data_IF_488837580911
#
_entry.id   IF_488837580911
#
_cell.length_a   1.000
_cell.length_b   1.000
_cell.length_c   1.000
_cell.angle_alpha   90.00
_cell.angle_beta   90.00
_cell.angle_gamma   90.00
#
_symmetry.space_group_name_H-M   'P 1'
#
loop_
_entity.id
_entity.type
_entity.pdbx_description
1 polymer ?
#
# COMPACT_ATOMS: atom_id res chain seq x y z
N UNK A 1 -55.02 12.05 -17.67
CA UNK A 1 -53.92 12.73 -16.92
C UNK A 1 -53.90 12.39 -15.45
N UNK A 2 -54.61 10.96 -14.99
CA UNK A 2 -54.28 10.58 -14.02
C UNK A 2 -53.87 9.04 -13.55
N UNK A 3 -53.40 8.81 -14.79
CA UNK A 3 -52.77 7.42 -15.40
C UNK A 3 -51.25 7.27 -15.25
N UNK A 4 -50.62 8.23 -14.93
CA UNK A 4 -48.78 8.63 -15.16
C UNK A 4 -48.51 8.30 -13.55
N UNK A 5 -49.20 7.98 -12.66
CA UNK A 5 -48.80 8.11 -11.36
C UNK A 5 -49.07 7.15 -10.52
N UNK A 6 -48.88 5.93 -11.23
CA UNK A 6 -48.95 4.56 -10.32
C UNK A 6 -47.78 3.83 -10.61
N UNK A 7 -46.76 4.86 -10.05
CA UNK A 7 -45.38 4.57 -10.17
C UNK A 7 -44.81 3.94 -8.91
N UNK A 8 -45.92 2.72 -8.17
CA UNK A 8 -45.21 2.26 -6.91
C UNK A 8 -44.43 0.48 -7.03
N UNK A 9 -43.57 0.82 -8.31
CA UNK A 9 -43.38 -0.51 -8.31
C UNK A 9 -41.44 -0.34 -8.92
N UNK A 10 -41.35 0.92 -8.12
CA UNK A 10 -39.77 1.41 -8.04
C UNK A 10 -38.50 0.73 -7.32
N UNK A 11 -38.77 -0.20 -6.38
CA UNK A 11 -37.76 -0.89 -5.63
C UNK A 11 -38.98 -2.40 -4.96
N UNK A 12 -38.77 -3.12 -5.66
CA UNK A 12 -39.74 -5.13 -4.88
C UNK A 12 -38.11 -5.55 -5.36
N UNK A 13 -37.10 -5.61 -4.50
CA UNK A 13 -36.04 -6.53 -4.63
C UNK A 13 -36.50 -7.61 -4.08
N UNK A 14 -37.21 -8.63 -5.06
CA UNK A 14 -37.22 -9.66 -4.67
C UNK A 14 -36.12 -10.78 -4.48
N UNK A 15 -36.85 -11.81 -3.81
CA UNK A 15 -35.75 -13.07 -3.09
C UNK A 15 -34.85 -13.54 -3.99
N UNK A 16 -35.14 -13.95 -5.45
CA UNK A 16 -34.61 -14.11 -6.82
C UNK A 16 -33.04 -12.95 -6.86
N UNK A 17 -33.46 -11.54 -6.98
CA UNK A 17 -32.54 -10.73 -7.37
C UNK A 17 -31.34 -10.40 -6.50
N UNK A 18 -32.03 -10.78 -5.37
CA UNK A 18 -30.74 -10.94 -3.92
C UNK A 18 -30.24 -12.50 -4.15
N UNK A 19 -30.70 -13.13 -4.60
CA UNK A 19 -30.05 -14.27 -4.92
C UNK A 19 -28.59 -14.52 -6.32
N UNK A 20 -29.00 -13.41 -7.14
CA UNK A 20 -28.47 -13.33 -8.51
C UNK A 20 -27.37 -12.31 -7.96
N UNK A 21 -27.59 -11.38 -6.96
CA UNK A 21 -26.50 -10.01 -6.84
C UNK A 21 -25.39 -11.34 -5.71
N UNK A 22 -25.82 -11.97 -4.69
CA UNK A 22 -24.75 -13.02 -4.69
C UNK A 22 -24.09 -13.70 -5.26
N UNK A 23 -24.62 -14.69 -6.19
CA UNK A 23 -24.21 -15.66 -6.82
C UNK A 23 -23.20 -14.83 -8.05
N UNK A 24 -23.49 -13.43 -8.22
CA UNK A 24 -22.37 -12.89 -9.29
C UNK A 24 -21.64 -12.32 -8.22
N UNK A 25 -21.50 -12.26 -7.04
CA UNK A 25 -20.24 -11.73 -6.26
C UNK A 25 -19.26 -13.14 -6.05
N UNK A 26 -19.45 -13.98 -5.84
CA UNK A 26 -19.67 -15.37 -5.93
C UNK A 26 -18.10 -15.13 -7.33
N UNK A 27 -18.78 -15.35 -8.23
CA UNK A 27 -18.26 -15.94 -8.94
C UNK A 27 -17.07 -14.72 -9.54
N UNK A 28 -17.36 -13.42 -9.03
CA UNK A 28 -16.28 -12.04 -9.48
C UNK A 28 -15.35 -12.39 -8.69
N UNK A 29 -15.61 -12.85 -7.06
CA UNK A 29 -14.40 -13.58 -6.08
C UNK A 29 -14.17 -15.13 -6.68
N UNK A 30 -14.38 -15.39 -7.52
CA UNK A 30 -13.54 -17.25 -7.74
C UNK A 30 -12.66 -16.36 -9.27
N UNK A 31 -13.30 -15.51 -9.99
CA UNK A 31 -12.59 -15.15 -11.15
C UNK A 31 -11.01 -14.37 -10.30
N UNK A 32 -11.40 -13.04 -9.80
CA UNK A 32 -10.15 -12.85 -8.96
C UNK A 32 -9.21 -13.68 -8.33
N UNK A 33 -9.87 -14.95 -7.90
CA UNK A 33 -8.65 -15.56 -7.76
C UNK A 33 -7.84 -16.10 -8.90
N UNK A 34 -8.57 -17.27 -9.43
CA UNK A 34 -8.49 -17.68 -10.85
C UNK A 34 -7.12 -16.75 -11.54
N UNK A 35 -7.84 -15.34 -11.88
CA UNK A 35 -6.62 -14.59 -12.43
C UNK A 35 -5.71 -14.13 -11.29
N UNK A 36 -5.72 -14.19 -10.29
CA UNK A 36 -4.21 -13.83 -9.20
C UNK A 36 -3.31 -15.16 -9.00
N UNK A 37 -4.00 -16.82 -9.50
CA UNK A 37 -2.69 -17.82 -9.61
C UNK A 37 -2.50 -17.27 -10.90
N UNK A 38 -2.64 -16.88 -12.08
CA UNK A 38 -1.90 -16.73 -13.22
C UNK A 38 -0.75 -15.54 -12.52
N UNK A 39 -0.56 -15.48 -11.82
CA UNK A 39 0.89 -14.73 -11.44
C UNK A 39 1.06 -13.14 -11.80
N UNK A 40 1.49 -12.48 -11.42
CA UNK A 40 2.04 -10.70 -11.74
C UNK A 40 2.31 -10.70 -13.26
N UNK A 41 3.08 -11.72 -13.86
CA UNK A 41 3.76 -11.10 -15.29
C UNK A 41 2.59 -10.92 -16.12
N UNK A 42 1.46 -12.29 -16.27
CA UNK A 42 -0.01 -11.44 -17.31
C UNK A 42 -0.53 -10.27 -16.93
N UNK A 43 0.01 -9.48 -15.53
CA UNK A 43 -1.02 -8.31 -15.49
C UNK A 43 -0.05 -7.08 -15.96
N UNK A 44 1.29 -7.30 -16.16
CA UNK A 44 2.16 -6.29 -16.45
C UNK A 44 2.51 -6.15 -17.64
N UNK A 45 2.61 -7.15 -18.49
CA UNK A 45 2.45 -7.64 -19.67
C UNK A 45 1.66 -8.98 -20.21
N UNK A 46 0.43 -8.02 -20.86
CA UNK A 46 -0.33 -8.82 -21.23
C UNK A 46 0.37 -9.94 -22.60
N UNK A 47 0.53 -11.00 -22.64
CA UNK A 47 0.92 -11.75 -23.49
C UNK A 47 -0.70 -12.29 -24.63
N UNK A 48 -0.84 -11.98 -25.85
CA UNK A 48 -1.79 -12.31 -26.52
C UNK A 48 -2.19 -14.08 -26.32
N UNK A 49 -1.72 -14.39 -26.01
CA UNK A 49 -2.62 -15.86 -25.08
C UNK A 49 -3.37 -15.98 -23.90
N UNK A 50 -2.60 -14.79 -22.80
CA UNK A 50 -2.88 -14.53 -21.30
C UNK A 50 -4.51 -13.87 -21.75
N UNK A 51 -4.21 -12.98 -23.08
CA UNK A 51 -5.58 -12.02 -23.25
C UNK A 51 -6.88 -12.81 -23.86
N UNK A 52 -6.27 -14.10 -24.49
CA UNK A 52 -7.55 -14.77 -25.24
C UNK A 52 -7.78 -15.59 -24.07
N UNK A 53 -6.97 -15.98 -22.73
CA UNK A 53 -7.26 -17.09 -21.57
C UNK A 53 -8.80 -16.09 -20.63
N UNK A 54 -8.27 -14.62 -20.73
CA UNK A 54 -9.07 -14.01 -19.68
C UNK A 54 -10.53 -13.64 -20.69
N UNK A 55 -10.53 -13.37 -21.62
CA UNK A 55 -11.78 -13.30 -22.29
C UNK A 55 -12.31 -14.92 -22.79
N UNK A 56 -11.78 -16.00 -22.81
CA UNK A 56 -12.95 -17.61 -22.21
C UNK A 56 -13.14 -17.15 -21.17
N UNK A 57 -12.30 -16.90 -19.72
CA UNK A 57 -12.57 -17.08 -18.72
C UNK A 57 -13.87 -16.37 -18.33
N UNK A 58 -14.04 -14.87 -18.52
CA UNK A 58 -15.02 -14.06 -18.48
C UNK A 58 -16.20 -14.34 -19.52
N UNK A 59 -16.08 -14.92 -20.38
CA UNK A 59 -17.47 -15.37 -20.74
C UNK A 59 -17.76 -16.91 -20.43
N UNK A 60 -16.96 -17.96 -20.16
CA UNK A 60 -17.17 -19.00 -19.53
C UNK A 60 -18.40 -18.90 -18.51
N UNK A 61 -17.58 -17.47 -17.19
CA UNK A 61 -18.69 -17.02 -15.83
C UNK A 61 -20.24 -16.67 -16.23
N UNK A 62 -19.86 -15.22 -17.31
CA UNK A 62 -20.68 -14.68 -17.30
C UNK A 62 -22.78 -15.39 -17.90
N UNK A 63 -22.57 -16.61 -18.55
CA UNK A 63 -23.73 -17.68 -18.68
C UNK A 63 -24.07 -17.69 -17.82
N UNK A 64 -23.47 -18.81 -16.51
CA UNK A 64 -23.61 -19.02 -15.58
C UNK A 64 -24.43 -17.97 -14.54
N UNK A 65 -23.22 -16.85 -14.86
CA UNK A 65 -23.99 -15.82 -13.66
C UNK A 65 -25.05 -15.12 -14.17
N UNK A 66 -25.58 -14.94 -15.31
CA UNK A 66 -26.66 -14.20 -15.58
C UNK A 66 -28.16 -15.31 -15.24
N UNK A 67 -27.98 -16.61 -15.94
CA UNK A 67 -29.19 -17.67 -15.86
C UNK A 67 -28.88 -18.54 -14.70
N UNK A 68 -30.47 -18.28 -13.82
CA UNK A 68 -30.44 -18.64 -12.29
C UNK A 68 -30.89 -20.49 -12.90
N UNK A 69 -31.40 -20.57 -13.96
CA UNK A 69 -31.62 -22.11 -14.24
C UNK A 69 -30.30 -22.89 -14.55
N UNK A 70 -29.38 -22.08 -14.90
CA UNK A 70 -27.51 -23.12 -14.76
C UNK A 70 -27.43 -23.54 -13.36
N UNK A 71 -27.17 -24.66 -12.93
CA UNK A 71 -26.82 -24.91 -11.19
C UNK A 71 -25.06 -24.07 -11.67
N UNK A 72 -25.06 -23.22 -10.52
CA UNK A 72 -23.86 -23.14 -10.23
C UNK A 72 -22.35 -23.87 -10.49
N UNK A 73 -22.26 -24.58 -10.30
CA UNK A 73 -21.04 -25.78 -10.49
C UNK A 73 -20.96 -26.07 -11.58
N UNK A 74 -21.93 -25.75 -13.49
CA UNK A 74 -21.53 -26.05 -14.40
C UNK A 74 -20.65 -24.11 -14.80
N UNK A 75 -20.57 -22.78 -13.84
CA UNK A 75 -20.28 -22.28 -13.89
C UNK A 75 -18.87 -22.38 -13.55
N UNK A 76 -18.08 -23.37 -12.63
CA UNK A 76 -17.41 -23.72 -11.64
C UNK A 76 -16.37 -23.98 -12.25
N UNK A 77 -17.08 -25.20 -13.27
CA UNK A 77 -16.17 -26.61 -14.08
C UNK A 77 -15.47 -25.72 -14.95
N UNK A 78 -15.74 -24.90 -15.72
CA UNK A 78 -15.11 -23.89 -16.83
C UNK A 78 -14.18 -23.29 -16.49
N UNK A 79 -14.50 -22.14 -15.30
CA UNK A 79 -13.49 -21.47 -14.64
C UNK A 79 -12.88 -22.50 -14.19
N UNK A 80 -12.29 -23.42 -12.99
CA UNK A 80 -11.36 -24.11 -12.56
C UNK A 80 -10.82 -24.66 -13.63
N UNK A 81 -11.06 -25.62 -14.90
CA UNK A 81 -10.44 -26.21 -16.06
C UNK A 81 -9.80 -25.35 -16.72
N UNK A 82 -10.06 -24.17 -16.88
CA UNK A 82 -9.35 -23.51 -17.85
C UNK A 82 -8.27 -22.51 -16.95
N UNK A 83 -8.72 -22.36 -15.69
CA UNK A 83 -7.70 -21.79 -14.89
C UNK A 83 -6.42 -23.09 -14.53
N UNK A 84 -6.71 -24.23 -14.45
CA UNK A 84 -5.36 -25.25 -14.49
C UNK A 84 -4.81 -25.52 -15.35
N UNK A 85 -5.71 -25.44 -16.38
CA UNK A 85 -4.93 -25.64 -17.60
C UNK A 85 -3.79 -24.05 -18.32
N UNK A 86 -4.23 -23.35 -18.02
CA UNK A 86 -3.53 -22.09 -18.36
C UNK A 86 -2.22 -22.20 -17.30
N UNK A 87 -2.81 -22.49 -15.88
CA UNK A 87 -1.60 -22.48 -15.45
C UNK A 87 -0.17 -23.57 -15.62
N UNK A 88 -1.02 -25.02 -15.97
CA UNK A 88 -0.01 -25.87 -16.56
C UNK A 88 0.91 -25.38 -18.09
N UNK A 89 0.09 -24.81 -18.75
CA UNK A 89 0.55 -24.23 -19.82
C UNK A 89 1.90 -23.67 -19.49
N UNK A 90 1.26 -22.44 -18.53
CA UNK A 90 2.56 -21.38 -18.23
C UNK A 90 4.07 -22.10 -18.10
N UNK A 91 3.62 -23.31 -16.96
CA UNK A 91 4.73 -23.87 -16.07
C UNK A 91 5.35 -25.41 -18.00
N UNK A 92 4.83 -25.54 -18.67
CA UNK A 92 5.48 -25.97 -19.62
C UNK A 92 6.02 -24.96 -20.59
N UNK A 93 5.81 -23.63 -20.64
CA UNK A 93 6.30 -21.94 -21.23
C UNK A 93 7.61 -22.45 -21.22
N UNK A 94 7.88 -22.05 -19.23
CA UNK A 94 8.65 -22.22 -18.85
C UNK A 94 9.94 -22.79 -18.63
N UNK A 95 9.40 -23.88 -18.97
CA UNK A 95 10.62 -25.23 -19.00
C UNK A 95 10.68 -25.41 -20.73
N UNK A 96 10.65 -24.81 -21.57
CA UNK A 96 10.50 -25.04 -23.30
C UNK A 96 10.70 -23.87 -23.36
N UNK A 97 11.53 -23.45 -24.45
CA UNK A 97 11.63 -22.32 -25.13
C UNK A 97 11.07 -22.33 -26.65
N UNK A 98 10.90 -23.50 -27.00
CA UNK A 98 10.16 -23.87 -28.49
C UNK A 98 8.52 -23.51 -28.12
N UNK A 99 8.18 -23.62 -26.90
CA UNK A 99 6.41 -23.69 -26.87
C UNK A 99 6.42 -21.65 -26.43
N UNK A 100 7.47 -21.68 -25.76
CA UNK A 100 7.49 -20.00 -25.68
C UNK A 100 7.40 -19.17 -26.46
N UNK A 101 8.38 -19.64 -27.57
CA UNK A 101 8.66 -18.70 -29.05
C UNK A 101 7.50 -19.18 -30.08
N UNK A 102 6.75 -21.00 -29.91
CA UNK A 102 5.44 -20.48 -30.89
C UNK A 102 3.65 -20.25 -29.98
N UNK A 103 3.83 -19.64 -28.42
CA UNK A 103 2.98 -19.41 -28.41
C UNK A 103 2.96 -18.07 -27.39
N UNK A 104 4.14 -17.39 -27.60
CA UNK A 104 4.32 -16.16 -26.79
C UNK A 104 4.86 -15.17 -28.35
N UNK A 105 5.69 -15.54 -29.13
CA UNK A 105 5.92 -15.14 -29.95
C UNK A 105 7.95 -15.20 -30.30
N UNK A 106 8.19 -14.60 -30.88
CA UNK A 106 9.62 -14.32 -30.80
C UNK A 106 9.98 -12.76 -31.56
N UNK A 107 11.05 -12.12 -30.53
CA UNK A 107 11.23 -10.80 -30.61
C UNK A 107 12.06 -10.72 -31.97
N UNK A 108 11.68 -9.53 -33.04
CA UNK A 108 12.04 -9.46 -34.53
C UNK A 108 13.00 -8.15 -34.44
N UNK A 109 14.43 -8.22 -35.28
CA UNK A 109 14.60 -6.75 -35.18
C UNK A 109 14.34 -5.78 -36.27
N UNK A 110 13.62 -4.74 -36.11
CA UNK A 110 13.44 -4.30 -37.46
C UNK A 110 14.27 -2.92 -37.76
N UNK A 111 15.13 -2.49 -36.73
CA UNK A 111 16.45 -1.47 -37.56
C UNK A 111 17.67 -1.85 -36.63
N UNK A 112 18.33 -1.96 -38.11
CA UNK A 112 20.00 -2.44 -37.11
C UNK A 112 21.11 -1.15 -38.12
N UNK A 113 22.24 -0.29 -36.45
CA UNK A 113 22.63 0.87 -37.03
C UNK A 113 22.30 1.67 -37.98
N UNK A 114 21.04 1.83 -38.01
CA UNK A 114 20.39 3.29 -38.68
C UNK A 114 19.40 2.30 -39.77
N UNK A 115 19.81 1.51 -40.24
CA UNK A 115 19.26 0.94 -41.63
C UNK A 115 17.74 0.06 -41.10
N UNK A 116 16.75 0.25 -41.79
CA UNK A 116 15.74 -0.61 -41.70
C UNK A 116 15.35 -1.69 -42.49
N UNK A 117 15.10 -3.15 -41.64
CA UNK A 117 15.28 -4.21 -42.16
C UNK A 117 13.90 -4.52 -42.59
N UNK A 118 13.69 -4.59 -43.80
CA UNK A 118 12.48 -4.60 -44.89
C UNK A 118 11.44 -6.05 -44.97
N UNK A 119 12.68 -6.83 -44.72
CA UNK A 119 12.21 -8.65 -44.74
C UNK A 119 11.54 -8.66 -43.50
N UNK A 120 12.07 -8.13 -41.97
CA UNK A 120 11.87 -8.23 -40.85
C UNK A 120 9.75 -7.42 -40.61
N UNK A 121 9.71 -5.95 -41.24
CA UNK A 121 8.77 -5.52 -41.41
C UNK A 121 7.77 -6.30 -42.10
N UNK A 122 8.24 -6.75 -43.47
CA UNK A 122 7.38 -7.41 -43.68
C UNK A 122 6.72 -8.55 -43.16
N UNK A 123 7.59 -9.72 -42.59
CA UNK A 123 7.32 -10.63 -41.62
C UNK A 123 6.26 -10.03 -40.38
N UNK A 124 6.60 -9.51 -39.78
CA UNK A 124 5.89 -8.75 -38.48
C UNK A 124 4.43 -8.03 -39.03
N UNK A 125 4.45 -8.11 -40.62
CA UNK A 125 3.35 -7.02 -41.13
C UNK A 125 2.79 -5.91 -40.31
N UNK A 126 4.57 -5.01 -40.31
CA UNK A 126 4.59 -3.67 -39.43
C UNK A 126 4.83 -2.72 -41.03
N UNK A 127 4.22 -1.92 -41.22
CA UNK A 127 4.28 -0.84 -42.33
C UNK A 127 5.73 0.08 -41.87
N UNK A 128 6.41 0.97 -42.75
CA UNK A 128 7.12 1.60 -42.41
C UNK A 128 6.67 2.80 -41.56
N UNK A 129 5.22 3.08 -41.47
CA UNK A 129 4.26 4.41 -40.77
C UNK A 129 4.33 3.79 -39.46
N UNK A 130 3.87 2.70 -39.32
CA UNK A 130 3.98 1.77 -38.15
C UNK A 130 5.27 2.21 -37.15
N UNK A 131 6.82 1.39 -37.96
CA UNK A 131 7.71 1.79 -37.20
C UNK A 131 7.78 3.47 -36.97
N UNK A 132 7.87 4.26 -37.20
CA UNK A 132 7.70 5.91 -37.21
C UNK A 132 6.81 6.19 -36.01
N UNK A 133 6.12 5.58 -35.64
CA UNK A 133 4.94 5.90 -34.78
C UNK A 133 5.78 5.02 -33.58
N UNK A 134 6.05 3.74 -33.37
CA UNK A 134 6.64 3.55 -32.24
C UNK A 134 8.01 3.91 -32.57
N UNK A 135 8.81 4.71 -33.11
CA UNK A 135 9.88 5.23 -32.97
C UNK A 135 10.00 6.38 -32.08
N UNK A 136 8.79 6.99 -32.17
CA UNK A 136 8.18 8.59 -31.79
C UNK A 136 7.79 8.42 -30.47
N UNK A 137 6.99 7.17 -30.07
CA UNK A 137 6.22 6.57 -28.56
C UNK A 137 7.71 6.16 -27.73
N UNK A 138 9.41 6.40 -28.28
CA UNK A 138 10.31 6.12 -27.61
C UNK A 138 11.00 7.31 -27.67
N UNK A 139 10.63 8.57 -27.96
CA UNK A 139 11.25 9.68 -28.67
C UNK A 139 12.68 9.91 -29.14
N UNK A 140 12.24 8.61 -29.86
CA UNK A 140 13.57 8.85 -31.22
C UNK A 140 12.79 9.48 -32.28
N UNK A 141 13.99 10.94 -32.74
CA UNK A 141 13.52 12.07 -33.68
C UNK A 141 14.26 11.42 -34.92
N UNK A 142 15.06 10.82 -35.49
CA UNK A 142 15.31 9.81 -37.04
C UNK A 142 16.08 9.07 -36.42
N UNK A 143 16.01 7.99 -37.31
CA UNK A 143 16.25 6.81 -37.11
C UNK A 143 17.71 6.39 -37.04
N UNK A 144 18.68 7.04 -37.81
CA UNK A 144 19.78 6.94 -38.05
C UNK A 144 20.72 6.99 -36.12
N UNK A 145 19.77 7.59 -35.24
CA UNK A 145 20.24 7.40 -34.49
C UNK A 145 20.19 6.08 -33.34
N UNK A 146 19.75 5.03 -34.01
CA UNK A 146 19.02 3.68 -33.20
C UNK A 146 20.73 2.51 -33.73
N UNK A 147 20.86 2.23 -33.02
CA UNK A 147 21.67 0.83 -32.75
C UNK A 147 20.94 0.27 -33.30
N UNK A 148 20.08 -0.43 -32.23
CA UNK A 148 18.89 -1.67 -32.65
C UNK A 148 17.61 -0.92 -32.38
N UNK A 149 16.65 -1.12 -33.15
CA UNK A 149 15.26 -1.63 -32.71
C UNK A 149 14.17 -2.32 -32.65
N UNK A 150 13.90 -3.30 -32.05
CA UNK A 150 13.51 -5.03 -31.78
C UNK A 150 12.33 -4.39 -31.05
N UNK A 151 11.22 -5.35 -32.43
CA UNK A 151 10.02 -5.53 -31.70
C UNK A 151 9.89 -6.66 -30.39
N UNK A 152 9.31 -6.56 -29.60
CA UNK A 152 8.56 -7.67 -28.50
C UNK A 152 7.54 -8.02 -29.21
N UNK A 153 7.20 -9.28 -28.66
CA UNK A 153 6.22 -9.98 -28.61
C UNK A 153 4.66 -9.46 -28.30
N UNK A 154 4.73 -8.59 -27.34
CA UNK A 154 4.13 -7.88 -26.78
C UNK A 154 3.41 -6.35 -28.14
N UNK A 155 4.37 -6.82 -28.78
CA UNK A 155 3.95 -5.21 -29.81
C UNK A 155 5.10 -4.06 -29.42
N UNK A 156 5.41 -3.94 -28.31
CA UNK A 156 6.16 -3.12 -28.09
C UNK A 156 7.57 -2.93 -28.80
N UNK A 157 8.37 -1.84 -29.11
CA UNK A 157 9.25 -1.98 -29.33
C UNK A 157 10.50 -1.26 -28.56
N UNK A 158 11.59 -2.15 -28.07
CA UNK A 158 12.68 -2.43 -27.81
C UNK A 158 13.97 -1.17 -28.85
N UNK A 159 14.48 -0.48 -28.17
CA UNK A 159 15.22 0.82 -28.51
C UNK A 159 16.77 1.03 -28.00
N UNK A 160 18.12 0.52 -28.43
CA UNK A 160 19.31 0.77 -28.42
C UNK A 160 19.51 2.05 -28.70
N UNK A 161 20.16 3.09 -28.42
CA UNK A 161 20.65 3.81 -29.27
C UNK A 161 21.73 3.67 -29.63
N UNK A 162 22.16 4.55 -30.71
CA UNK A 162 24.02 4.91 -30.46
C UNK A 162 24.54 5.65 -29.93
N UNK A 163 26.33 4.92 -29.42
CA UNK A 163 26.65 5.61 -28.15
C UNK A 163 26.95 7.15 -28.52
N UNK A 164 27.22 7.52 -29.45
CA UNK A 164 27.30 9.44 -29.18
C UNK A 164 25.54 9.80 -29.11
N UNK A 165 24.43 8.99 -29.38
CA UNK A 165 23.61 9.69 -28.78
C UNK A 165 22.65 9.29 -27.29
N UNK A 166 23.27 8.14 -27.01
CA UNK A 166 22.88 7.92 -25.43
C UNK A 166 23.12 9.06 -24.52
N UNK A 167 22.24 9.23 -23.49
CA UNK A 167 21.96 10.23 -22.40
C UNK A 167 23.22 9.79 -21.53
N UNK A 168 24.14 11.27 -21.29
CA UNK A 168 25.10 11.33 -20.25
C UNK A 168 25.04 10.24 -18.97
N UNK A 169 25.26 9.44 -18.42
CA UNK A 169 25.46 8.94 -17.39
C UNK A 169 26.52 9.78 -16.29
N UNK A 170 25.87 9.49 -14.73
CA UNK A 170 26.86 10.16 -13.81
C UNK A 170 28.44 9.77 -13.78
N UNK A 171 28.53 8.76 -14.84
CA UNK A 171 29.60 7.69 -14.47
C UNK A 171 30.40 8.10 -15.52
N UNK A 172 30.10 8.85 -16.93
CA UNK A 172 30.50 9.34 -17.47
C UNK A 172 31.03 10.77 -17.49
N UNK A 173 30.70 11.23 -16.64
CA UNK A 173 30.87 12.80 -15.92
C UNK A 173 31.63 12.77 -14.57
N UNK A 174 32.38 11.73 -14.37
CA UNK A 174 33.43 11.09 -13.35
C UNK A 174 32.47 11.48 -11.96
N UNK A 175 31.25 11.99 -11.87
CA UNK A 175 30.43 11.75 -10.42
C UNK A 175 30.35 10.37 -9.87
N UNK A 176 30.86 10.45 -8.18
CA UNK A 176 30.34 9.14 -7.72
C UNK A 176 28.47 8.54 -8.01
N UNK A 177 28.13 7.65 -7.67
CA UNK A 177 27.13 7.11 -7.48
C UNK A 177 26.23 7.47 -6.52
N UNK A 178 25.13 8.32 -6.86
CA UNK A 178 24.19 8.40 -5.62
C UNK A 178 23.64 7.18 -5.23
N UNK A 179 24.16 7.18 -3.79
CA UNK A 179 23.92 5.90 -2.88
C UNK A 179 22.23 5.94 -2.54
N UNK A 180 21.71 6.92 -2.95
CA UNK A 180 20.06 6.63 -2.40
C UNK A 180 19.30 6.20 -2.04
N UNK A 181 18.70 5.47 -1.36
CA UNK A 181 17.45 4.45 -1.30
C UNK A 181 16.18 5.00 -2.07
N UNK A 182 15.61 3.86 -2.40
CA UNK A 182 14.50 4.04 -3.35
C UNK A 182 13.51 4.85 -1.91
N UNK A 183 12.71 5.96 -2.72
CA UNK A 183 12.03 6.45 -1.67
C UNK A 183 10.74 5.19 -0.90
N UNK A 184 10.83 5.43 0.17
CA UNK A 184 10.02 4.09 1.48
C UNK A 184 9.43 5.03 1.89
N UNK A 185 7.78 4.66 1.87
CA UNK A 185 6.64 5.01 2.17
C UNK A 185 6.69 4.76 3.50
N UNK A 186 6.61 4.87 4.74
CA UNK A 186 6.96 4.11 6.19
C UNK A 186 5.42 4.38 7.04
N UNK A 187 4.96 5.57 6.82
CA UNK A 187 3.51 5.65 7.60
C UNK A 187 2.46 6.41 6.29
N UNK A 188 1.42 5.30 6.28
CA UNK A 188 0.30 5.86 5.47
C UNK A 188 -0.93 6.01 6.26
N UNK A 189 -1.76 7.32 6.07
CA UNK A 189 -3.04 7.30 6.79
C UNK A 189 -2.89 6.86 8.34
N UNK A 190 -1.77 7.25 8.77
CA UNK A 190 -1.28 7.48 10.54
C UNK A 190 -1.21 5.42 10.96
N UNK A 191 -1.05 4.94 10.00
CA UNK A 191 -0.81 3.63 10.34
C UNK A 191 0.70 3.44 9.46
N UNK A 192 2.01 2.46 10.53
CA UNK A 192 2.97 2.13 10.43
C UNK A 192 3.19 0.95 8.90
N UNK A 193 4.00 1.14 8.00
CA UNK A 193 4.05 0.32 7.17
C UNK A 193 5.63 -0.61 7.91
N UNK A 194 5.05 -1.73 8.62
CA UNK A 194 6.15 -2.54 9.04
C UNK A 194 7.31 -3.11 7.84
N UNK A 195 6.63 -3.64 6.93
CA UNK A 195 7.22 -4.85 5.80
C UNK A 195 8.42 -3.48 5.01
N UNK A 196 8.05 -1.97 5.00
CA UNK A 196 8.78 -0.91 4.54
C UNK A 196 9.69 -0.35 5.50
N UNK A 197 9.52 -0.33 6.87
CA UNK A 197 10.58 -0.22 7.80
C UNK A 197 11.41 -1.20 7.65
N UNK A 198 10.48 -1.89 7.87
CA UNK A 198 12.40 -3.62 7.78
C UNK A 198 12.90 -3.75 6.56
N UNK A 199 12.86 -3.03 5.61
CA UNK A 199 13.32 -2.82 4.41
C UNK A 199 14.20 -1.83 4.42
N UNK A 200 13.80 -0.29 5.14
CA UNK A 200 14.57 0.49 5.10
C UNK A 200 15.71 0.45 6.51
N UNK A 201 16.65 1.21 6.54
CA UNK A 201 17.76 1.67 7.83
C UNK A 201 17.07 1.84 8.79
N UNK A 202 15.43 2.58 8.99
CA UNK A 202 15.26 3.10 10.20
C UNK A 202 14.52 2.30 10.94
N UNK A 203 14.62 2.44 12.20
CA UNK A 203 13.79 1.99 13.38
C UNK A 203 12.49 2.56 14.16
N UNK A 204 11.40 1.97 14.94
CA UNK A 204 10.40 2.33 14.53
C UNK A 204 10.84 3.52 15.49
N UNK A 205 11.76 3.56 16.73
CA UNK A 205 12.24 4.11 17.70
C UNK A 205 12.18 5.50 17.07
N UNK A 206 13.34 5.75 15.94
CA UNK A 206 13.82 6.76 15.48
C UNK A 206 12.58 7.33 14.16
N UNK A 207 11.95 6.24 13.53
CA UNK A 207 10.38 7.50 13.03
C UNK A 207 9.68 7.88 14.16
N UNK A 208 9.52 7.52 15.90
CA UNK A 208 8.71 8.13 16.32
C UNK A 208 9.13 9.41 17.06
N UNK A 209 10.88 9.64 17.46
CA UNK A 209 11.49 10.78 17.47
C UNK A 209 11.35 11.75 16.50
N UNK A 210 12.01 11.42 15.71
CA UNK A 210 11.74 12.49 14.28
C UNK A 210 10.45 13.15 14.11
N UNK A 211 9.27 12.44 14.24
CA UNK A 211 7.70 12.37 13.81
C UNK A 211 7.56 13.59 15.09
N UNK A 212 7.71 13.39 16.52
CA UNK A 212 7.49 14.13 17.71
C UNK A 212 8.56 15.45 17.80
N UNK A 213 9.85 15.49 17.09
CA UNK A 213 10.38 16.30 16.88
C UNK A 213 9.83 17.85 16.32
N UNK A 214 8.75 17.52 15.26
CA UNK A 214 7.92 17.98 14.13
C UNK A 214 6.87 18.71 14.90
N UNK A 215 6.81 18.19 15.89
CA UNK A 215 5.24 18.97 16.81
C UNK A 215 3.98 18.03 16.34
N UNK A 216 4.47 16.76 16.33
CA UNK A 216 3.49 15.72 16.21
C UNK A 216 3.25 14.67 17.20
N UNK A 217 2.01 14.64 17.79
CA UNK A 217 2.23 14.18 19.10
C UNK A 217 1.32 12.80 18.86
N UNK A 218 0.80 12.48 17.80
CA UNK A 218 -0.15 11.08 17.50
C UNK A 218 0.41 10.55 15.85
N UNK A 219 0.51 9.14 15.74
CA UNK A 219 0.69 9.05 14.32
C UNK A 219 -0.48 8.98 13.51
N UNK A 220 -1.46 9.48 14.17
CA UNK A 220 -2.87 9.52 13.56
C UNK A 220 -3.35 10.30 12.60
N UNK A 221 -2.19 11.57 13.01
CA UNK A 221 -2.48 13.18 12.58
C UNK A 221 -1.31 13.05 11.21
N UNK A 222 -0.75 12.22 11.07
CA UNK A 222 -0.09 11.89 9.97
C UNK A 222 -0.46 11.09 8.85
N UNK A 223 -1.08 12.49 7.64
CA UNK A 223 -1.51 11.70 6.56
C UNK A 223 -0.45 10.57 5.54
N UNK A 224 0.99 11.48 5.58
CA UNK A 224 2.23 10.35 4.64
C UNK A 224 3.41 10.67 5.13
N UNK A 225 3.78 9.29 5.74
CA UNK A 225 5.93 9.77 6.33
C UNK A 225 6.40 8.99 5.21
N UNK A 226 7.65 9.62 4.70
CA UNK A 226 8.17 8.68 3.50
C UNK A 226 9.77 9.22 3.74
N UNK A 227 10.85 8.25 3.90
CA UNK A 227 12.15 8.65 3.91
C UNK A 227 12.38 8.36 2.83
N UNK A 228 13.39 9.69 2.27
CA UNK A 228 13.57 9.99 0.36
C UNK A 228 15.08 9.38 0.48
N UNK A 229 16.01 9.21 -0.61
CA UNK A 229 16.91 8.74 -1.34
C UNK A 229 18.29 9.06 -0.56
N UNK A 230 18.27 10.33 0.19
CA UNK A 230 18.96 10.53 0.99
C UNK A 230 19.01 9.92 2.92
N UNK A 231 17.83 9.68 2.88
CA UNK A 231 17.43 9.33 3.94
C UNK A 231 16.49 9.85 5.46
N UNK A 232 16.53 11.66 4.53
CA UNK A 232 15.72 11.92 5.10
C UNK A 232 13.87 11.62 5.51
N UNK A 233 13.02 12.28 6.02
CA UNK A 233 11.83 11.32 6.95
C UNK A 233 11.11 13.01 6.36
N UNK A 234 10.03 13.03 5.01
CA UNK A 234 9.43 13.63 4.52
C UNK A 234 8.02 13.27 5.05
N UNK A 235 7.19 13.87 5.91
CA UNK A 235 6.47 14.01 6.75
C UNK A 235 4.92 14.66 6.59
N UNK A 236 3.51 14.38 5.90
CA UNK A 236 2.74 15.64 5.34
C UNK A 236 1.62 15.11 6.80
N UNK A 237 1.32 16.02 7.75
CA UNK A 237 0.46 16.31 8.45
C UNK A 237 -1.08 16.29 7.87
N UNK A 238 -1.98 15.34 8.08
CA UNK A 238 -3.18 15.51 7.97
C UNK A 238 -3.78 16.82 8.15
N UNK A 239 -4.29 17.75 6.96
CA UNK A 239 -5.08 19.06 7.03
C UNK A 239 -6.34 18.61 7.79
N UNK A 240 -6.70 19.48 8.94
CA UNK A 240 -7.94 19.43 9.56
C UNK A 240 -8.67 20.08 8.66
N UNK A 241 -9.39 19.33 7.87
CA UNK A 241 -11.09 20.34 7.18
C UNK A 241 -10.91 20.90 8.16
N UNK A 242 -10.86 22.87 8.42
CA UNK A 242 -11.44 23.86 8.87
C UNK A 242 -12.75 23.24 8.93
N UNK A 243 -13.65 23.01 10.09
CA UNK A 243 -15.20 23.26 11.35
C UNK A 243 -15.26 24.22 11.12
N UNK A 244 -15.83 25.46 10.45
CA UNK A 244 -16.37 26.71 10.46
C UNK A 244 -17.17 26.69 11.78
N UNK A 245 -16.83 27.45 12.47
CA UNK A 245 -16.91 27.87 13.90
C UNK A 245 -18.89 27.64 14.30
N UNK A 246 -18.66 26.63 15.15
CA UNK A 246 -20.52 26.43 15.25
C UNK A 246 -20.08 26.37 17.25
N UNK A 247 -21.03 27.81 17.33
CA UNK A 247 -20.96 27.30 18.89
C UNK A 247 -21.43 26.69 20.26
N UNK A 248 -20.48 26.66 21.02
CA UNK A 248 -21.17 26.64 22.48
C UNK A 248 -21.40 25.30 22.92
N UNK A 249 -20.62 24.76 23.67
CA UNK A 249 -21.06 24.04 25.13
C UNK A 249 -20.36 24.15 25.72
N UNK A 250 -20.97 24.45 27.22
CA UNK A 250 -20.18 24.35 28.16
C UNK A 250 -18.95 23.26 28.61
N UNK A 251 -18.21 23.29 29.23
CA UNK A 251 -17.42 22.51 30.11
C UNK A 251 -17.87 21.82 30.92
N UNK A 252 -17.87 20.51 30.74
CA UNK A 252 -18.17 19.50 32.02
C UNK A 252 -17.02 19.14 32.68
N UNK A 253 -16.49 19.26 33.94
CA UNK A 253 -15.46 19.01 34.48
C UNK A 253 -15.63 17.47 35.25
N UNK A 254 -15.64 16.31 34.90
CA UNK A 254 -15.56 15.30 35.10
C UNK A 254 -14.79 15.09 35.88
N UNK A 255 -14.80 15.45 37.40
CA UNK A 255 -13.47 15.18 38.68
C UNK A 255 -12.99 13.64 38.32
N UNK A 256 -11.88 13.92 38.63
CA UNK A 256 -10.78 12.95 38.73
C UNK A 256 -11.09 11.88 40.10
N UNK A 257 -12.06 11.19 39.71
CA UNK A 257 -11.90 9.92 40.65
C UNK A 257 -10.81 8.89 40.18
N UNK A 258 -9.67 9.06 41.43
CA UNK A 258 -8.08 8.67 41.83
C UNK A 258 -8.26 7.46 41.33
N UNK A 259 -7.65 7.39 39.85
CA UNK A 259 -7.13 5.88 39.66
C UNK A 259 -5.19 6.11 40.23
N UNK A 260 -4.82 6.30 41.84
CA UNK A 260 -3.91 6.52 41.96
C UNK A 260 -2.81 4.85 41.61
N UNK A 261 -2.50 5.18 40.47
CA UNK A 261 -1.15 4.40 39.41
C UNK A 261 0.12 5.05 40.37
N UNK A 262 0.58 3.76 41.20
CA UNK A 262 2.18 3.77 42.01
C UNK A 262 3.26 3.38 40.60
N UNK A 263 3.60 4.56 40.23
CA UNK A 263 4.55 4.46 39.48
C UNK A 263 5.99 3.90 39.59
N UNK A 264 6.22 4.02 41.06
CA UNK A 264 7.43 3.36 41.68
C UNK A 264 7.22 1.77 41.95
N UNK A 265 6.57 1.52 42.13
CA UNK A 265 5.78 -0.07 42.28
C UNK A 265 6.39 -0.83 40.11
N UNK A 266 5.50 -0.11 39.60
CA UNK A 266 5.73 -0.83 38.55
C UNK A 266 7.15 -0.23 37.53
N UNK A 267 8.02 0.44 38.19
CA UNK A 267 9.19 0.82 37.69
C UNK A 267 10.12 -0.08 38.62
N UNK A 268 10.00 -0.63 39.50
CA UNK A 268 10.51 -1.97 39.87
C UNK A 268 10.61 -3.11 39.18
N UNK A 269 8.94 -3.04 38.62
CA UNK A 269 8.80 -4.61 37.96
C UNK A 269 8.69 -4.87 36.68
N UNK A 270 8.70 -3.73 36.11
CA UNK A 270 9.66 -3.67 34.68
C UNK A 270 10.97 -2.53 34.16
N UNK A 271 11.52 -3.50 33.59
CA UNK A 271 12.62 -3.35 33.09
C UNK A 271 12.70 -2.41 32.03
N UNK A 272 12.09 -1.03 31.81
CA UNK A 272 11.70 0.52 31.05
C UNK A 272 11.41 1.34 31.71
N UNK A 273 12.23 2.48 31.06
CA UNK A 273 11.55 3.61 31.59
C UNK A 273 9.86 4.20 31.16
N UNK A 274 8.84 3.99 32.34
CA UNK A 274 7.55 3.97 32.64
C UNK A 274 7.09 5.48 31.46
N UNK A 275 8.03 6.03 31.44
CA UNK A 275 8.19 7.18 30.30
C UNK A 275 7.74 6.98 29.04
N UNK A 276 8.78 6.07 28.73
CA UNK A 276 9.09 6.06 27.14
C UNK A 276 7.59 4.58 26.71
N UNK A 277 6.78 3.80 27.95
CA UNK A 277 5.36 3.11 27.69
C UNK A 277 4.46 4.21 27.35
N UNK A 278 4.49 5.24 28.17
CA UNK A 278 3.45 5.95 27.94
C UNK A 278 3.44 6.92 27.29
N UNK A 279 4.62 7.56 26.55
CA UNK A 279 4.69 8.38 24.98
C UNK A 279 4.44 7.06 24.11
N UNK A 280 4.85 5.84 24.04
CA UNK A 280 4.13 4.86 23.02
C UNK A 280 2.64 4.90 22.83
N UNK A 281 2.30 4.73 24.20
CA UNK A 281 0.59 4.41 24.09
C UNK A 281 0.25 5.97 23.82
N UNK A 282 0.68 7.07 24.23
CA UNK A 282 -0.07 8.20 23.44
C UNK A 282 0.10 8.97 22.50
N UNK A 283 1.04 8.00 21.48
CA UNK A 283 1.35 8.13 19.84
C UNK A 283 0.08 7.35 19.73
N UNK A 284 -0.22 6.35 20.07
CA UNK A 284 -1.53 5.65 19.17
C UNK A 284 -0.77 4.42 19.03
N UNK A 285 0.26 3.75 19.57
CA UNK A 285 0.90 2.08 19.40
C UNK A 285 0.29 1.12 19.41
N UNK A 286 0.00 0.36 19.20
CA UNK A 286 -0.26 -1.01 19.56
C UNK A 286 0.51 -1.91 20.36
N UNK A 287 -0.12 -2.69 21.08
CA UNK A 287 0.61 -3.42 22.51
C UNK A 287 2.13 -4.05 21.53
N UNK A 288 2.01 -4.72 19.91
CA UNK A 288 3.16 -5.38 19.51
C UNK A 288 4.19 -4.19 18.89
N UNK A 289 3.74 -2.92 19.07
CA UNK A 289 4.73 -1.54 18.87
C UNK A 289 5.33 -1.29 20.22
N UNK A 290 4.80 -0.92 20.98
CA UNK A 290 4.97 -0.51 22.32
C UNK A 290 6.28 -2.11 22.74
N UNK A 291 5.78 -3.18 22.65
CA UNK A 291 6.88 -4.11 22.66
C UNK A 291 8.11 -3.69 22.29
N UNK A 292 8.41 -3.53 20.64
CA UNK A 292 9.59 -3.30 20.19
C UNK A 292 10.32 -2.12 20.41
N UNK A 293 9.34 -0.84 20.72
CA UNK A 293 10.02 0.01 20.90
C UNK A 293 10.52 0.52 22.57
N UNK A 294 9.37 -0.19 23.72
CA UNK A 294 10.09 -0.46 25.06
C UNK A 294 11.23 -1.37 25.31
N UNK A 295 11.45 -2.45 24.45
CA UNK A 295 12.25 -3.73 24.39
C UNK A 295 11.45 -5.22 25.13
N UNK A 296 10.16 -4.94 25.89
CA UNK A 296 9.55 -5.41 26.44
C UNK A 296 8.53 -6.49 25.62
N UNK A 297 8.74 -8.13 26.35
CA UNK A 297 7.48 -8.57 26.03
C UNK A 297 6.34 -8.06 25.51
N UNK A 298 5.65 -9.31 24.33
CA UNK A 298 3.78 -8.53 23.99
C UNK A 298 3.22 -8.86 26.06
N UNK A 299 3.71 -9.90 26.70
CA UNK A 299 2.80 -10.40 27.47
C UNK A 299 3.10 -9.45 28.55
N UNK A 300 4.23 -8.96 28.59
CA UNK A 300 4.42 -8.05 29.55
C UNK A 300 3.88 -6.62 29.63
N UNK A 301 3.51 -6.04 28.16
CA UNK A 301 2.89 -4.52 27.75
C UNK A 301 1.77 -4.94 27.88
N UNK A 302 0.60 -6.12 27.39
CA UNK A 302 -0.82 -6.60 27.87
C UNK A 302 -0.85 -6.08 29.43
N UNK A 303 -0.15 -6.78 30.48
CA UNK A 303 0.04 -6.85 31.66
C UNK A 303 0.38 -5.34 31.97
N UNK A 304 0.82 -4.43 31.79
CA UNK A 304 1.69 -3.28 31.90
C UNK A 304 0.17 -2.43 31.31
N UNK A 305 0.12 -2.54 30.57
CA UNK A 305 -1.24 -1.49 29.75
C UNK A 305 -2.91 -1.99 30.71
N UNK A 306 -2.63 -3.54 31.31
CA UNK A 306 -4.22 -3.39 32.05
C UNK A 306 -3.53 -3.53 33.54
N UNK A 307 -2.58 -3.16 34.50
CA UNK A 307 -2.47 -2.55 35.22
C UNK A 307 -2.95 -1.14 35.02
N UNK A 308 -2.37 0.02 34.28
CA UNK A 308 -2.55 1.21 33.83
C UNK A 308 -4.11 1.24 33.22
N UNK A 309 -4.86 0.91 33.69
CA UNK A 309 -6.65 0.69 33.38
C UNK A 309 -6.85 1.41 32.35
N UNK A 310 -6.27 0.66 30.98
CA UNK A 310 -7.51 1.04 29.78
C UNK A 310 -6.86 2.04 29.64
N UNK A 311 -6.38 3.03 30.19
CA UNK A 311 -6.06 4.77 29.58
C UNK A 311 -5.55 4.83 27.72
N UNK A 312 -5.46 3.64 27.24
CA UNK A 312 -5.42 3.45 26.03
C UNK A 312 -5.96 3.52 24.82
N UNK A 313 -7.67 3.47 24.89
CA UNK A 313 -8.72 3.40 24.02
C UNK A 313 -8.99 4.81 23.51
N UNK A 314 -9.29 5.66 24.36
CA UNK A 314 -9.94 6.96 23.85
C UNK A 314 -9.96 8.36 24.53
N UNK A 315 -8.69 8.30 25.75
CA UNK A 315 -8.74 9.64 26.76
C UNK A 315 -7.42 10.50 26.82
N UNK A 316 -7.93 11.36 26.38
CA UNK A 316 -6.54 12.98 25.89
C UNK A 316 -5.46 12.83 26.97
N UNK A 317 -4.30 11.95 26.75
CA UNK A 317 -3.38 11.79 27.32
C UNK A 317 -2.05 13.53 27.15
N UNK A 318 -2.98 14.45 27.87
CA UNK A 318 -2.17 15.87 27.60
C UNK A 318 -1.78 16.32 28.73
N UNK A 319 -2.22 15.37 29.83
CA UNK A 319 -1.55 15.44 31.21
C UNK A 319 -0.58 14.42 31.17
N UNK A 320 0.46 14.39 30.45
CA UNK A 320 1.52 13.12 30.49
C UNK A 320 2.43 13.57 31.83
N UNK A 321 2.11 14.46 32.50
CA UNK A 321 3.15 15.29 34.03
C UNK A 321 2.51 14.42 35.38
N UNK A 322 1.27 14.29 35.54
CA UNK A 322 0.20 14.19 36.81
C UNK A 322 0.00 12.66 36.99
N UNK A 323 0.29 12.04 36.04
CA UNK A 323 0.07 10.34 36.21
C UNK A 323 1.04 9.67 37.25
N UNK A 324 2.08 10.36 37.43
CA UNK A 324 3.05 9.55 38.64
C UNK A 324 3.90 11.02 39.72
N UNK A 325 3.15 12.11 39.62
CA UNK A 325 4.12 13.64 40.61
C UNK A 325 3.07 13.38 42.28
N UNK A 326 2.16 12.67 41.97
CA UNK A 326 1.35 13.21 43.34
C UNK A 326 1.55 12.80 44.67
N UNK A 327 2.92 12.89 45.08
CA UNK A 327 3.17 12.62 46.03
C UNK A 327 4.02 13.68 46.72
N UNK A 328 4.84 14.50 46.29
CA UNK A 328 5.91 15.17 46.97
C UNK A 328 5.22 16.56 47.74
N UNK A 329 4.19 16.85 47.69
CA UNK A 329 3.34 17.87 48.46
C UNK A 329 3.01 17.71 49.17
N UNK A 330 3.24 17.10 50.63
CA UNK A 330 2.27 16.86 52.10
C UNK A 330 2.90 16.59 53.09
N UNK A 331 4.03 16.71 53.62
CA UNK A 331 4.21 16.91 55.42
C UNK A 331 4.24 18.14 56.17
N UNK A 332 3.96 18.22 57.32
CA UNK A 332 3.47 19.83 57.91
C UNK A 332 4.34 20.55 58.20
N UNK A 333 4.66 21.82 58.42
CA UNK A 333 5.41 22.78 58.80
C UNK A 333 5.50 23.23 59.91
N UNK A 334 7.32 23.03 60.29
CA UNK A 334 7.53 23.70 61.29
C UNK A 334 8.35 25.21 61.22
N UNK A 335 7.36 26.60 61.77
CA UNK A 335 8.35 27.01 62.82
C UNK A 335 8.90 28.57 61.84
N UNK A 336 8.06 29.36 62.64
CA UNK A 336 8.59 30.78 62.78
C UNK A 336 8.17 31.91 61.84
N UNK A 337 7.81 32.60 62.32
CA UNK A 337 7.80 34.40 63.09
C UNK A 337 8.74 35.35 61.96
N UNK A 338 8.10 36.30 61.51
CA UNK A 338 8.40 37.29 62.01
C UNK A 338 7.61 38.87 60.63
N UNK A 339 7.41 39.39 61.78
CA UNK A 339 6.78 40.91 61.69
C UNK A 339 8.08 41.75 60.41
N UNK A 340 7.06 42.75 59.54
CA UNK A 340 7.52 43.93 59.29
C UNK A 340 6.28 44.58 58.42
N UNK A 341 5.59 45.35 58.66
CA UNK A 341 4.68 46.74 57.85
C UNK A 341 3.49 47.30 58.46
#
# INVERSE_FOLDING_TARGET
>A
MWEILQNDKIINVHFSDLYLLLRALIFFALSLVAIRIMGKRTIAQLSPFDLITIIIIGAAVAIPMEDEKIPFVHGLIPLVSITVVNYLLHLLIMKNRKIENFLQGTPSVLVENGEVIVKNLRKERVTLADLEVLLREKNVRNINQVQEATLEPNGRLSIVLKEAEEPVTRRDLGLAPSGGLFPVLVIANGEVLYDHLAKSRLSIAQLVTEIQRRGIERLQDVARATLDERGNLLVVKREEKTRVSGEGQETMLRENNGLQVNCQELQKKYPVPLELFLEAVSMGLNDGEIAKVTGLRLEEVKELRGELGGIGSSLDLTHKKDICQARESRSPSAGKKDMQG
#
